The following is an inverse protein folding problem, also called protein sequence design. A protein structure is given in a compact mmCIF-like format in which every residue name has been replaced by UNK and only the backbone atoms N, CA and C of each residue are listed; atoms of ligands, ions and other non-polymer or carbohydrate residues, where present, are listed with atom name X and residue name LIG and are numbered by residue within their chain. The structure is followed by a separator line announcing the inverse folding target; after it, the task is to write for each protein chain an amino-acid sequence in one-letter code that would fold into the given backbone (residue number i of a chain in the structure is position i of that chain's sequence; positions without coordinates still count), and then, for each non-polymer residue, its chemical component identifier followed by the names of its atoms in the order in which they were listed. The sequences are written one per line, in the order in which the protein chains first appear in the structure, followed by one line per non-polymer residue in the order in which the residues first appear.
data_IF_089916418460
#
_entry.id   IF_089916418460
#
_cell.length_a   1.000
_cell.length_b   1.000
_cell.length_c   1.000
_cell.angle_alpha   90.00
_cell.angle_beta   90.00
_cell.angle_gamma   90.00
#
_symmetry.space_group_name_H-M   'P 1'
#
loop_
_entity.id
_entity.type
_entity.pdbx_description
1 polymer ?
#
# COMPACT_ATOMS: atom_id res chain seq x y z
N UNK A 1 37.42 -1.23 -0.25
CA UNK A 1 36.49 -2.17 -1.26
C UNK A 1 35.19 -1.42 -1.70
N UNK A 2 34.57 -2.07 -2.83
CA UNK A 2 33.03 -1.85 -3.05
C UNK A 2 32.55 -1.66 -1.53
N UNK A 3 31.69 -0.78 -1.45
CA UNK A 3 30.96 -0.59 -0.19
C UNK A 3 29.53 -1.14 -0.34
N UNK A 4 29.51 -2.79 0.24
CA UNK A 4 28.51 -3.62 0.71
C UNK A 4 27.52 -2.52 1.01
N UNK A 5 26.33 -2.30 0.09
CA UNK A 5 25.18 -1.56 -0.02
C UNK A 5 24.43 -2.81 0.45
N UNK A 6 23.54 -2.32 1.55
CA UNK A 6 22.12 -3.11 1.93
C UNK A 6 21.30 -3.40 0.91
N UNK A 7 21.55 -2.84 -0.66
CA UNK A 7 20.61 -3.05 -2.23
C UNK A 7 21.19 -4.62 -2.58
N UNK A 8 22.46 -4.58 -2.14
CA UNK A 8 22.82 -6.04 -3.01
C UNK A 8 23.23 -6.98 -2.03
N UNK A 9 22.44 -6.82 -1.03
CA UNK A 9 22.27 -8.32 -0.01
C UNK A 9 21.87 -9.40 -0.58
N UNK A 10 21.43 -9.62 -1.64
CA UNK A 10 21.35 -11.24 -2.57
C UNK A 10 22.12 -10.96 -3.79
N UNK A 11 23.16 -10.34 -3.91
CA UNK A 11 24.17 -10.63 -4.96
C UNK A 11 25.60 -10.66 -3.77
N UNK A 12 25.44 -10.27 -2.90
CA UNK A 12 26.65 -10.33 -1.92
C UNK A 12 27.11 -11.82 -1.73
N UNK A 13 28.52 -11.60 -1.10
CA UNK A 13 29.05 -13.36 -0.69
C UNK A 13 28.66 -13.26 0.80
N UNK A 14 28.79 -14.38 0.85
CA UNK A 14 28.93 -14.98 2.63
C UNK A 14 29.45 -14.30 3.31
N UNK A 15 30.48 -13.74 3.21
CA UNK A 15 31.42 -12.78 4.04
C UNK A 15 31.26 -11.45 3.87
N UNK A 16 30.41 -11.01 2.85
CA UNK A 16 29.64 -9.62 2.44
C UNK A 16 28.65 -9.69 2.84
N UNK A 17 28.02 -10.80 3.34
CA UNK A 17 26.84 -10.93 4.33
C UNK A 17 26.80 -10.64 5.76
N UNK A 18 27.88 -10.84 6.35
CA UNK A 18 28.54 -11.23 7.32
C UNK A 18 29.26 -9.97 8.02
N UNK A 19 29.87 -9.09 7.17
CA UNK A 19 30.33 -7.98 7.26
C UNK A 19 29.08 -6.63 7.72
N UNK A 20 28.04 -6.85 6.44
CA UNK A 20 27.22 -6.00 6.69
C UNK A 20 26.09 -6.42 7.72
N UNK A 21 25.87 -7.71 8.23
CA UNK A 21 25.48 -7.55 9.84
C UNK A 21 25.85 -7.33 11.12
N UNK A 22 27.09 -7.43 10.82
CA UNK A 22 27.79 -6.26 11.78
C UNK A 22 27.54 -4.96 11.41
N UNK A 23 27.69 -4.07 11.02
CA UNK A 23 27.22 -3.11 10.67
C UNK A 23 25.28 -3.02 10.79
N UNK A 24 24.97 -3.38 10.58
CA UNK A 24 23.47 -3.58 10.87
C UNK A 24 23.41 -3.32 12.29
N UNK A 25 23.65 -4.78 13.17
CA UNK A 25 23.72 -4.93 14.08
C UNK A 25 24.24 -3.42 15.29
N UNK A 26 25.10 -2.79 14.63
CA UNK A 26 26.32 -1.66 15.14
C UNK A 26 24.85 -0.44 15.04
N UNK A 27 24.32 -0.06 13.58
CA UNK A 27 23.41 1.27 13.77
C UNK A 27 22.28 0.45 14.33
N UNK A 28 21.76 -0.59 14.43
CA UNK A 28 20.79 -0.80 15.06
C UNK A 28 20.67 -0.47 16.84
N UNK A 29 22.01 -0.68 17.28
CA UNK A 29 22.65 -0.38 18.90
C UNK A 29 22.35 0.96 19.04
N UNK A 30 22.37 2.09 17.54
CA UNK A 30 22.79 3.72 18.48
C UNK A 30 21.44 3.83 17.44
N UNK A 31 20.63 3.42 16.77
CA UNK A 31 19.56 4.00 16.06
C UNK A 31 18.16 4.55 16.88
N UNK A 32 17.71 5.99 17.14
CA UNK A 32 16.95 6.43 17.61
C UNK A 32 16.32 7.38 17.21
N UNK A 33 15.09 6.51 16.13
CA UNK A 33 13.47 6.98 15.43
C UNK A 33 13.17 8.22 16.19
N UNK A 34 12.69 8.09 17.33
CA UNK A 34 12.18 9.15 17.64
C UNK A 34 12.59 10.59 17.40
N UNK A 35 14.15 10.49 17.93
CA UNK A 35 15.11 11.48 18.22
C UNK A 35 15.13 12.51 16.39
N UNK A 36 14.43 11.55 15.04
CA UNK A 36 14.95 12.31 14.64
C UNK A 36 13.49 13.41 13.98
N UNK A 37 12.67 13.63 14.93
CA UNK A 37 11.69 14.75 15.05
C UNK A 37 12.43 15.97 15.04
N UNK A 38 12.15 16.96 14.73
CA UNK A 38 12.76 18.21 14.52
C UNK A 38 14.47 18.15 13.99
N UNK A 39 14.59 17.43 13.33
CA UNK A 39 15.56 17.00 12.38
C UNK A 39 15.93 17.46 10.61
N UNK A 40 16.92 17.81 10.17
CA UNK A 40 16.34 18.18 8.67
C UNK A 40 17.51 17.00 8.53
N UNK A 41 17.07 16.40 7.13
CA UNK A 41 17.21 14.85 6.17
C UNK A 41 17.51 16.03 4.63
N UNK A 42 18.61 15.71 4.76
CA UNK A 42 19.71 15.80 3.48
C UNK A 42 18.97 14.44 2.38
N UNK A 43 18.38 15.06 1.73
CA UNK A 43 18.08 14.05 0.26
C UNK A 43 19.21 14.13 -0.88
N UNK A 44 19.87 13.20 -0.69
CA UNK A 44 20.62 12.82 -2.05
C UNK A 44 20.04 12.44 -3.39
N UNK A 45 20.92 11.28 -3.80
CA UNK A 45 20.79 11.01 -5.06
C UNK A 45 19.39 10.75 -5.77
N UNK A 46 18.19 10.54 -6.12
CA UNK A 46 17.17 9.65 -6.61
C UNK A 46 17.32 8.55 -6.89
N UNK A 47 16.82 7.78 -5.57
CA UNK A 47 16.99 6.03 -5.93
C UNK A 47 15.48 5.53 -6.64
N UNK A 48 16.09 5.06 -7.58
CA UNK A 48 15.49 4.22 -8.50
C UNK A 48 15.71 2.34 -8.45
N UNK A 49 14.57 1.79 -7.90
CA UNK A 49 14.95 0.30 -8.12
C UNK A 49 15.60 -0.64 -9.21
N UNK A 50 16.50 -1.31 -9.12
CA UNK A 50 17.14 -1.53 -10.27
C UNK A 50 15.64 -2.46 -10.71
N UNK A 51 15.66 -2.46 -12.47
CA UNK A 51 14.35 -3.30 -13.12
C UNK A 51 14.33 -4.93 -12.48
N UNK A 52 13.85 -4.84 -11.58
CA UNK A 52 13.32 -6.71 -11.62
C UNK A 52 13.00 -7.30 -12.90
N UNK A 53 13.94 -7.94 -13.44
CA UNK A 53 13.59 -8.71 -14.92
C UNK A 53 12.52 -9.12 -14.48
N UNK A 54 12.18 -10.19 -13.71
CA UNK A 54 11.15 -11.16 -13.91
C UNK A 54 9.73 -10.22 -13.21
N UNK A 55 10.02 -9.01 -12.63
CA UNK A 55 8.58 -8.26 -12.35
C UNK A 55 8.30 -6.89 -13.66
N UNK A 56 9.13 -7.18 -14.99
CA UNK A 56 8.62 -6.28 -16.20
C UNK A 56 7.91 -6.83 -17.14
N UNK A 57 6.27 -7.56 -16.52
CA UNK A 57 4.90 -7.46 -16.91
C UNK A 57 4.47 -6.20 -17.04
N UNK A 58 4.48 -5.77 -18.12
CA UNK A 58 3.27 -4.81 -18.18
C UNK A 58 2.37 -4.51 -17.78
N UNK A 59 1.79 -3.30 -17.29
CA UNK A 59 0.25 -3.01 -17.05
C UNK A 59 -0.61 -3.95 -17.96
N UNK A 60 -1.59 -4.83 -17.25
CA UNK A 60 -1.64 -5.88 -17.93
C UNK A 60 -3.63 -5.25 -18.48
N UNK A 61 -3.94 -4.23 -18.57
CA UNK A 61 -4.69 -3.23 -18.79
C UNK A 61 -5.61 -4.10 -20.14
N UNK A 62 -4.10 -4.51 -21.31
CA UNK A 62 -5.09 -5.28 -21.74
C UNK A 62 -5.34 -6.71 -22.15
N UNK A 63 -4.93 -7.39 -20.83
CA UNK A 63 -5.64 -8.82 -20.58
C UNK A 63 -7.06 -8.44 -20.12
N UNK A 64 -7.45 -7.05 -19.21
CA UNK A 64 -8.55 -7.10 -19.14
C UNK A 64 -9.52 -6.89 -20.05
N UNK A 65 -11.05 -7.59 -20.45
CA UNK A 65 -11.51 -7.29 -21.66
C UNK A 65 -12.59 -6.02 -21.23
N UNK A 66 -12.44 -5.28 -20.45
CA UNK A 66 -13.25 -3.93 -20.47
C UNK A 66 -12.55 -3.06 -19.94
N UNK A 67 -11.39 -3.17 -18.99
CA UNK A 67 -10.78 -2.46 -18.46
C UNK A 67 -9.51 -1.71 -18.96
N UNK A 68 -9.38 -0.86 -20.17
CA UNK A 68 -7.80 -0.88 -20.95
C UNK A 68 -7.61 0.29 -20.76
N UNK A 69 -8.51 1.54 -19.57
CA UNK A 69 -7.78 2.72 -19.21
C UNK A 69 -8.04 2.68 -17.50
N UNK A 70 -7.16 3.65 -17.09
CA UNK A 70 -7.25 4.01 -15.62
C UNK A 70 -8.34 4.34 -14.74
N UNK A 71 -9.80 4.58 -15.63
CA UNK A 71 -11.10 4.88 -15.06
C UNK A 71 -11.85 4.11 -16.18
N UNK A 72 -11.71 2.60 -16.05
CA UNK A 72 -12.68 2.11 -16.52
C UNK A 72 -14.07 2.23 -16.31
N UNK A 73 -15.02 1.67 -16.87
CA UNK A 73 -16.75 2.02 -16.62
C UNK A 73 -17.46 1.72 -15.36
N UNK A 74 -17.06 0.50 -15.31
CA UNK A 74 -17.53 -0.24 -13.89
C UNK A 74 -17.53 0.47 -12.59
N UNK A 75 -16.60 1.56 -12.12
CA UNK A 75 -16.88 2.27 -11.32
C UNK A 75 -17.20 4.10 -11.54
N UNK A 76 -17.84 4.39 -10.73
CA UNK A 76 -18.17 6.16 -10.54
C UNK A 76 -16.36 6.21 -9.98
N UNK A 77 -15.52 6.88 -10.38
CA UNK A 77 -14.29 7.10 -10.38
C UNK A 77 -14.12 8.75 -9.69
N UNK A 78 -13.55 8.56 -8.22
CA UNK A 78 -13.32 10.35 -7.83
C UNK A 78 -12.80 11.30 -9.17
N UNK A 79 -13.00 12.13 -8.76
CA UNK A 79 -11.71 13.20 -9.45
C UNK A 79 -10.09 13.22 -8.82
N UNK A 80 -9.34 13.27 -9.78
CA UNK A 80 -7.98 13.51 -8.89
C UNK A 80 -7.55 14.43 -8.25
N UNK A 81 -7.17 14.29 -7.07
CA UNK A 81 -6.43 15.43 -5.81
C UNK A 81 -5.38 15.96 -7.04
N UNK A 82 -4.78 17.06 -6.55
CA UNK A 82 -4.48 17.67 -7.46
C UNK A 82 -2.70 17.11 -6.91
N UNK A 83 -1.84 17.86 -7.52
CA UNK A 83 -0.68 17.12 -7.33
C UNK A 83 0.18 18.45 -6.58
N UNK A 84 0.49 18.04 -5.12
CA UNK A 84 0.72 19.18 -4.41
C UNK A 84 1.46 20.13 -4.61
N UNK A 85 1.56 21.60 -4.87
CA UNK A 85 2.39 22.34 -5.02
C UNK A 85 3.65 21.96 -4.99
N UNK A 86 4.11 21.96 -3.73
CA UNK A 86 5.47 21.59 -3.16
C UNK A 86 6.45 20.60 -3.76
N UNK A 87 5.28 19.78 -4.61
CA UNK A 87 5.96 18.44 -5.41
C UNK A 87 6.01 19.20 -6.88
N UNK A 88 6.29 20.79 -7.24
CA UNK A 88 6.57 21.31 -8.57
C UNK A 88 8.34 22.12 -8.31
N UNK A 89 8.54 22.13 -7.22
CA UNK A 89 9.70 22.56 -7.12
C UNK A 89 11.06 21.44 -6.51
N UNK A 90 11.83 21.79 -6.94
CA UNK A 90 13.13 20.95 -6.58
C UNK A 90 13.79 20.91 -5.01
N UNK A 91 13.79 20.04 -4.29
CA UNK A 91 14.18 19.70 -3.04
C UNK A 91 15.10 19.14 -2.14
N UNK A 92 16.39 19.97 -1.85
CA UNK A 92 17.59 18.97 -1.19
C UNK A 92 17.56 18.64 0.19
N UNK A 93 16.77 19.10 0.67
CA UNK A 93 16.14 18.64 2.27
C UNK A 93 15.06 18.75 2.76
N UNK A 94 14.39 17.58 3.95
CA UNK A 94 13.00 17.59 4.52
C UNK A 94 13.43 17.87 6.10
N UNK A 95 12.78 18.49 6.71
CA UNK A 95 12.63 18.96 8.01
C UNK A 95 11.52 17.58 8.84
N UNK A 96 12.03 16.42 9.61
CA UNK A 96 11.15 15.89 10.09
C UNK A 96 10.43 16.91 11.41
N UNK A 97 9.14 16.85 11.17
CA UNK A 97 7.78 17.55 11.75
C UNK A 97 7.07 16.09 13.26
N UNK A 98 6.84 15.54 12.55
CA UNK A 98 5.76 14.41 13.71
C UNK A 98 6.10 13.00 13.41
N UNK A 99 6.28 11.79 14.58
CA UNK A 99 6.59 10.60 13.97
C UNK A 99 4.87 10.05 14.06
N UNK A 100 4.97 9.13 13.02
CA UNK A 100 3.33 8.52 12.94
C UNK A 100 3.91 7.17 12.98
N UNK A 101 4.38 6.37 12.65
CA UNK A 101 5.29 5.48 12.82
C UNK A 101 6.92 5.67 13.03
N UNK A 102 7.27 5.27 14.57
CA UNK A 102 8.89 5.19 14.68
C UNK A 102 9.08 3.83 16.11
N UNK A 103 10.10 3.47 15.25
CA UNK A 103 10.52 2.81 16.77
C UNK A 103 11.07 1.30 15.98
N UNK A 104 11.71 0.51 16.61
CA UNK A 104 12.36 -1.01 16.50
C UNK A 104 11.62 -2.03 16.54
N UNK A 105 11.81 -2.55 15.51
CA UNK A 105 10.85 -3.85 14.28
C UNK A 105 9.88 -3.63 13.97
N UNK A 106 10.03 -2.19 13.28
CA UNK A 106 9.66 -1.64 11.92
C UNK A 106 10.04 -2.37 10.79
N UNK A 107 9.28 -2.35 9.65
CA UNK A 107 9.98 -2.41 8.44
C UNK A 107 10.47 -0.78 8.04
N UNK A 108 10.23 0.30 8.41
CA UNK A 108 10.11 1.67 8.01
C UNK A 108 9.88 2.58 8.87
N UNK A 109 9.96 3.81 9.24
CA UNK A 109 9.67 4.62 9.69
C UNK A 109 9.04 5.97 9.11
N UNK A 110 7.79 6.01 9.66
CA UNK A 110 6.90 7.09 8.98
C UNK A 110 7.08 8.21 9.70
N UNK A 111 6.64 9.26 9.00
CA UNK A 111 6.09 10.50 9.43
C UNK A 111 6.09 11.71 8.56
N UNK A 112 5.11 12.59 9.78
CA UNK A 112 4.84 13.74 8.87
C UNK A 112 6.44 14.91 8.85
N UNK A 113 6.49 15.29 7.32
CA UNK A 113 7.74 16.33 7.35
C UNK A 113 7.32 17.80 6.76
N UNK A 114 7.87 18.60 6.08
CA UNK A 114 8.03 19.52 5.89
C UNK A 114 8.81 20.41 4.46
N UNK A 115 9.06 20.14 3.55
CA UNK A 115 9.74 20.76 2.98
C UNK A 115 10.36 22.32 3.25
N UNK A 116 9.78 23.13 3.66
CA UNK A 116 10.19 24.09 4.99
C UNK A 116 11.05 23.98 6.35
N UNK A 117 11.90 24.41 5.73
CA UNK A 117 13.28 23.98 6.37
C UNK A 117 12.98 25.37 7.76
N UNK A 118 12.58 25.97 7.98
CA UNK A 118 12.29 27.24 9.00
C UNK A 118 11.23 26.75 9.80
N UNK A 119 11.55 27.03 10.78
CA UNK A 119 10.18 26.77 12.24
C UNK A 119 8.90 26.78 11.51
N UNK A 120 8.75 28.05 10.47
CA UNK A 120 7.22 28.30 10.41
C UNK A 120 6.94 27.42 9.32
N UNK A 121 5.97 26.26 9.35
CA UNK A 121 6.05 25.71 8.24
C UNK A 121 4.58 25.72 8.09
N UNK A 122 4.04 26.46 6.05
CA UNK A 122 3.01 26.49 5.99
C UNK A 122 2.49 25.11 6.12
N UNK A 123 1.17 24.93 5.96
CA UNK A 123 0.38 23.58 5.79
C UNK A 123 0.37 22.76 4.78
N UNK A 124 0.71 24.01 3.40
CA UNK A 124 0.78 23.61 2.08
C UNK A 124 1.94 23.13 1.57
N UNK A 125 2.91 22.89 2.39
CA UNK A 125 4.46 22.05 2.20
C UNK A 125 4.67 20.57 3.31
N UNK A 126 3.56 20.49 4.00
CA UNK A 126 3.21 18.80 4.56
C UNK A 126 3.68 17.73 3.60
N UNK A 127 4.34 16.99 4.04
CA UNK A 127 4.34 15.66 3.30
C UNK A 127 4.57 14.10 4.33
N UNK A 128 3.96 13.17 3.59
CA UNK A 128 4.78 12.20 4.59
C UNK A 128 6.41 11.75 3.83
N UNK A 129 6.64 11.08 5.10
CA UNK A 129 8.22 10.93 4.42
C UNK A 129 8.33 9.03 5.41
N UNK A 130 8.54 8.25 4.65
CA UNK A 130 8.53 6.97 5.12
C UNK A 130 10.31 6.48 4.94
N UNK A 131 11.30 6.26 5.77
CA UNK A 131 12.31 6.07 5.98
C UNK A 131 12.72 4.23 5.72
N UNK A 132 13.13 3.54 4.84
CA UNK A 132 13.76 2.53 5.35
C UNK A 132 15.17 2.44 5.88
N UNK A 133 14.94 1.97 6.78
CA UNK A 133 16.08 1.41 7.88
C UNK A 133 16.56 0.67 7.90
N UNK A 134 16.98 -0.08 7.58
CA UNK A 134 17.58 -1.74 6.95
C UNK A 134 18.06 -2.08 8.86
N UNK A 135 18.96 -1.39 9.71
CA UNK A 135 18.94 -2.27 10.96
C UNK A 135 17.63 -2.68 12.00
N UNK A 136 16.86 -1.56 11.60
CA UNK A 136 15.08 -1.98 12.40
C UNK A 136 14.61 -2.86 12.23
N UNK A 137 14.75 -3.11 10.38
CA UNK A 137 13.87 -4.59 10.39
C UNK A 137 13.92 -5.54 11.17
N UNK A 138 12.59 -6.40 11.60
CA UNK A 138 12.05 -7.38 12.39
C UNK A 138 13.10 -8.34 12.16
N UNK A 139 13.44 -8.92 10.75
CA UNK A 139 14.56 -10.02 10.61
C UNK A 139 16.06 -9.75 11.11
N UNK A 140 16.43 -8.75 11.15
CA UNK A 140 17.89 -8.23 11.49
C UNK A 140 18.87 -9.02 12.33
N UNK A 141 17.59 -9.58 13.31
CA UNK A 141 18.36 -10.08 14.71
C UNK A 141 18.59 -11.91 14.90
N UNK A 142 17.85 -12.67 13.35
CA UNK A 142 17.93 -13.89 12.98
C UNK A 142 18.64 -13.86 11.65
N UNK A 143 18.90 -12.35 10.76
CA UNK A 143 19.85 -12.89 9.82
C UNK A 143 21.09 -13.63 9.80
N UNK A 144 21.91 -13.18 11.17
CA UNK A 144 23.09 -14.23 11.50
C UNK A 144 22.95 -15.81 11.22
N UNK A 145 22.26 -16.17 11.38
CA UNK A 145 21.63 -17.38 11.10
C UNK A 145 21.02 -17.99 9.94
N UNK A 146 20.63 -17.00 9.04
CA UNK A 146 20.66 -17.29 7.66
C UNK A 146 21.44 -16.45 6.48
N UNK A 147 22.64 -16.58 7.21
CA UNK A 147 23.74 -15.41 6.31
C UNK A 147 24.36 -16.74 4.99
N UNK A 148 23.40 -17.78 5.11
CA UNK A 148 23.97 -18.75 3.49
C UNK A 148 22.74 -18.49 2.40
N UNK A 149 21.33 -17.64 3.29
CA UNK A 149 20.14 -18.12 2.58
C UNK A 149 19.84 -16.55 1.81
N UNK A 150 20.12 -15.69 0.83
CA UNK A 150 19.86 -15.28 0.77
C UNK A 150 18.69 -14.56 -0.15
N UNK A 151 17.21 -15.56 0.46
CA UNK A 151 16.41 -15.35 -0.21
C UNK A 151 15.58 -15.23 1.26
N UNK A 152 16.16 -15.20 2.18
CA UNK A 152 15.63 -14.56 3.47
C UNK A 152 15.99 -12.79 3.63
N UNK A 153 16.90 -12.21 3.10
CA UNK A 153 17.32 -11.43 3.14
C UNK A 153 16.62 -10.28 2.45
N UNK A 154 15.19 -10.34 1.39
CA UNK A 154 14.49 -9.84 0.85
C UNK A 154 13.69 -8.95 1.56
N UNK A 155 13.48 -9.07 2.78
CA UNK A 155 12.71 -8.09 3.72
C UNK A 155 13.88 -6.67 4.01
N UNK A 156 14.79 -6.51 3.26
CA UNK A 156 15.44 -5.57 3.78
C UNK A 156 15.21 -4.77 2.08
N UNK A 157 14.49 -5.04 1.15
CA UNK A 157 15.08 -4.89 0.16
C UNK A 157 13.23 -4.49 -0.47
N UNK A 158 12.12 -4.01 0.89
CA UNK A 158 11.03 -3.37 0.52
C UNK A 158 10.54 -1.77 -0.17
N UNK A 159 11.89 -1.24 0.10
CA UNK A 159 12.09 0.16 -0.54
C UNK A 159 11.70 -0.21 -2.25
N UNK A 160 12.36 -1.42 -2.62
CA UNK A 160 12.37 -1.74 -4.01
C UNK A 160 11.08 -1.76 -4.55
N UNK A 161 10.38 -2.65 -3.79
CA UNK A 161 9.34 -3.50 -4.03
C UNK A 161 8.48 -2.09 -4.34
N UNK A 162 8.18 -1.09 -3.13
CA UNK A 162 7.62 -0.06 -2.75
C UNK A 162 7.51 1.09 -4.41
N UNK A 163 8.85 1.28 -4.40
CA UNK A 163 9.41 2.33 -5.79
C UNK A 163 8.82 1.63 -6.81
N UNK A 164 9.39 0.32 -7.23
CA UNK A 164 8.56 -0.30 -8.36
C UNK A 164 7.11 -0.30 -8.22
N UNK A 165 6.20 -0.55 -6.90
CA UNK A 165 4.75 -0.24 -6.91
C UNK A 165 4.63 1.34 -7.71
N UNK A 166 4.83 2.06 -6.92
CA UNK A 166 4.54 3.76 -7.68
C UNK A 166 4.75 3.68 -8.86
N UNK A 167 6.06 3.21 -9.08
CA UNK A 167 6.38 3.65 -10.92
C UNK A 167 5.03 2.85 -12.08
N UNK A 168 4.62 1.42 -11.79
CA UNK A 168 3.39 1.07 -11.87
C UNK A 168 1.68 2.16 -12.00
N UNK A 169 1.84 2.64 -10.89
CA UNK A 169 0.34 3.44 -10.18
C UNK A 169 0.70 5.08 -10.75
N UNK A 170 1.67 5.39 -11.19
CA UNK A 170 2.12 7.12 -12.03
C UNK A 170 0.35 7.23 -12.12
N UNK A 171 -0.58 6.30 -12.98
CA UNK A 171 -1.86 7.00 -13.60
C UNK A 171 -2.94 6.90 -12.34
N UNK A 172 -2.89 5.99 -11.51
CA UNK A 172 -3.45 6.46 -10.09
C UNK A 172 -3.08 7.51 -8.67
N UNK A 173 -2.00 7.81 -9.15
CA UNK A 173 -1.68 9.18 -8.26
C UNK A 173 -2.86 10.41 -7.62
N UNK A 174 -3.19 10.74 -6.56
CA UNK A 174 -3.94 11.45 -6.21
C UNK A 174 -4.91 10.79 -6.58
N UNK A 175 -5.79 9.89 -6.77
CA UNK A 175 -7.06 9.05 -6.81
C UNK A 175 -7.09 8.02 -5.51
N UNK A 176 -6.42 7.04 -6.04
CA UNK A 176 -6.39 5.95 -5.40
C UNK A 176 -4.98 5.63 -4.35
N UNK A 177 -3.97 6.37 -4.72
CA UNK A 177 -2.79 6.26 -4.11
C UNK A 177 -1.98 7.74 -3.80
N UNK A 178 -1.47 8.15 -3.24
CA UNK A 178 -0.49 9.74 -2.61
C UNK A 178 0.71 9.30 -4.21
N UNK A 179 0.39 11.15 -4.29
CA UNK A 179 1.07 11.53 -5.44
C UNK A 179 2.57 11.47 -4.36
N UNK A 180 3.68 10.67 -5.44
CA UNK A 180 4.73 10.20 -4.85
C UNK A 180 5.65 11.47 -5.30
N UNK A 181 7.01 12.30 -4.36
CA UNK A 181 7.56 13.08 -4.72
C UNK A 181 8.66 12.20 -5.57
N UNK A 182 9.37 11.28 -4.62
CA UNK A 182 10.43 10.28 -5.01
C UNK A 182 11.12 9.23 -3.79
N UNK A 183 11.46 8.62 -4.51
CA UNK A 183 12.68 7.98 -3.40
C UNK A 183 13.99 8.46 -3.45
N UNK A 184 14.40 8.71 -2.17
CA UNK A 184 16.11 9.41 -2.41
C UNK A 184 16.46 8.39 -1.28
N UNK A 185 17.69 8.52 -1.71
CA UNK A 185 19.39 7.92 -0.90
C UNK A 185 19.71 9.08 0.15
N UNK A 186 19.52 8.42 1.84
CA UNK A 186 19.56 9.59 2.99
C UNK A 186 20.88 9.14 3.61
N UNK A 187 21.29 9.52 4.16
CA UNK A 187 22.25 9.63 5.93
C UNK A 187 21.44 9.98 6.60
N UNK A 188 20.91 8.76 7.66
CA UNK A 188 20.66 9.31 9.25
C UNK A 188 21.41 9.51 9.91
N UNK A 189 20.89 10.31 11.23
CA UNK A 189 22.30 10.43 12.14
C UNK A 189 23.52 9.26 12.46
N UNK A 190 22.98 8.08 12.90
CA UNK A 190 23.71 7.24 13.57
C UNK A 190 24.59 6.68 12.25
N UNK A 191 24.89 7.38 10.72
CA UNK A 191 25.67 7.34 9.74
C UNK A 191 25.07 6.07 9.10
N UNK A 192 23.70 5.66 9.26
CA UNK A 192 23.50 4.64 8.29
C UNK A 192 23.03 4.93 7.15
N UNK A 193 23.45 4.41 5.86
CA UNK A 193 22.57 4.76 4.91
C UNK A 193 20.87 3.99 4.35
N UNK A 194 20.16 4.99 4.28
CA UNK A 194 18.84 4.44 4.31
C UNK A 194 17.91 5.36 2.57
N UNK A 195 16.76 4.59 2.47
CA UNK A 195 15.89 5.58 1.08
C UNK A 195 14.78 6.05 2.24
N UNK A 196 14.92 7.05 1.50
CA UNK A 196 13.85 7.74 2.12
C UNK A 196 12.29 7.83 1.05
N UNK A 197 10.93 7.63 1.43
CA UNK A 197 10.16 7.77 0.34
C UNK A 197 9.44 8.78 0.40
N UNK A 198 9.34 10.11 -0.26
CA UNK A 198 8.42 10.86 0.09
C UNK A 198 6.72 11.12 -0.55
N UNK A 199 5.90 11.24 0.22
CA UNK A 199 4.48 11.10 -0.54
C UNK A 199 3.92 12.24 0.14
N UNK A 200 2.47 12.51 -0.91
CA UNK A 200 1.69 13.66 -0.26
C UNK A 200 0.80 12.99 1.00
N UNK A 201 0.81 13.91 1.92
CA UNK A 201 -0.20 14.08 3.08
C UNK A 201 -1.47 13.73 2.70
N UNK A 202 -2.17 12.68 3.01
CA UNK A 202 -3.30 12.38 3.41
C UNK A 202 -4.08 12.77 4.30
N UNK A 203 -4.68 13.84 4.60
CA UNK A 203 -6.07 14.64 5.54
C UNK A 203 -6.76 13.28 5.48
N UNK A 204 -6.56 12.18 6.57
CA UNK A 204 -7.55 11.52 6.98
C UNK A 204 -8.16 11.55 8.14
N UNK A 205 -9.53 11.11 8.15
CA UNK A 205 -10.49 10.25 8.78
C UNK A 205 -9.33 9.70 10.34
N UNK A 206 -9.47 10.10 11.36
CA UNK A 206 -9.13 9.30 12.47
C UNK A 206 -8.96 7.67 12.10
N UNK A 207 -8.84 6.77 11.91
CA UNK A 207 -8.82 5.11 12.05
C UNK A 207 -10.08 4.68 13.01
N UNK A 208 -9.54 5.30 14.16
CA UNK A 208 -10.65 5.15 15.42
C UNK A 208 -11.71 5.54 15.05
N UNK A 209 -12.36 6.59 14.70
CA UNK A 209 -13.79 7.52 14.35
C UNK A 209 -14.34 7.25 12.98
N UNK A 210 -13.84 6.29 11.82
CA UNK A 210 -14.41 5.81 10.94
C UNK A 210 -15.66 5.18 10.88
N UNK A 211 -15.62 4.30 11.65
CA UNK A 211 -17.00 3.63 11.83
C UNK A 211 -17.90 4.79 12.42
N UNK A 212 -17.79 5.56 13.50
CA UNK A 212 -18.85 6.75 13.94
C UNK A 212 -19.08 7.46 12.70
N UNK A 213 -17.90 7.98 11.74
CA UNK A 213 -18.18 8.75 10.74
C UNK A 213 -19.12 8.31 9.82
N UNK A 214 -19.31 6.92 8.91
CA UNK A 214 -19.95 5.89 8.40
C UNK A 214 -21.20 6.04 9.58
N UNK A 215 -21.72 5.71 10.60
CA UNK A 215 -22.85 5.83 11.43
C UNK A 215 -23.81 7.19 11.23
N UNK A 216 -22.67 8.03 11.55
CA UNK A 216 -23.68 9.63 11.88
C UNK A 216 -23.99 9.47 10.49
N UNK A 217 -23.37 9.54 9.05
CA UNK A 217 -23.82 9.95 8.20
C UNK A 217 -25.07 9.16 7.74
N UNK A 218 -24.93 7.59 7.53
CA UNK A 218 -26.05 6.50 7.33
C UNK A 218 -27.11 6.26 8.40
N UNK A 219 -26.99 6.84 9.25
CA UNK A 219 -27.84 6.05 10.53
C UNK A 219 -27.95 5.09 10.26
N UNK A 220 -29.22 3.91 10.38
CA UNK A 220 -29.84 2.87 10.53
C UNK A 220 -29.90 2.45 8.88
N UNK A 221 -29.64 3.20 7.68
CA UNK A 221 -29.25 2.60 6.07
C UNK A 221 -27.98 1.84 6.36
N UNK A 222 -28.34 0.90 6.54
CA UNK A 222 -26.84 -0.22 6.61
C UNK A 222 -26.45 -0.90 5.37
N UNK A 223 -27.51 -0.62 4.40
CA UNK A 223 -26.78 -1.19 3.44
C UNK A 223 -25.92 -0.15 2.64
N UNK A 224 -27.15 1.06 2.45
CA UNK A 224 -26.15 2.52 1.63
C UNK A 224 -24.70 2.55 2.39
N UNK A 225 -24.92 2.33 3.57
CA UNK A 225 -23.29 2.43 4.53
C UNK A 225 -22.36 1.35 4.48
N UNK A 226 -23.07 0.13 3.99
CA UNK A 226 -21.85 -1.00 3.20
C UNK A 226 -21.76 -0.68 1.99
N UNK A 227 -22.33 0.07 1.38
CA UNK A 227 -22.37 0.07 -0.26
C UNK A 227 -21.61 1.02 -0.54
N UNK A 228 -21.20 2.00 0.67
CA UNK A 228 -20.38 3.55 0.43
C UNK A 228 -19.02 2.80 0.59
N UNK A 229 -19.00 1.97 1.41
CA UNK A 229 -17.51 1.56 1.59
C UNK A 229 -16.76 -0.05 0.88
N UNK A 230 -17.58 -0.68 0.61
CA UNK A 230 -17.61 -1.27 0.13
C UNK A 230 -17.02 -1.44 -1.78
N UNK A 231 -17.64 -0.32 -1.94
CA UNK A 231 -17.60 -0.02 -3.67
C UNK A 231 -16.07 0.82 -4.08
N UNK A 232 -16.04 2.11 -2.93
CA UNK A 232 -14.54 2.51 -3.02
C UNK A 232 -13.31 1.55 -2.88
N UNK A 233 -13.67 0.41 -1.63
CA UNK A 233 -12.22 -0.40 -1.63
C UNK A 233 -12.17 -1.33 -2.66
N UNK A 234 -13.34 -1.85 -3.44
CA UNK A 234 -12.91 -2.80 -4.60
C UNK A 234 -12.78 -1.59 -6.08
N UNK A 235 -13.34 -0.43 -5.88
CA UNK A 235 -12.53 0.14 -7.32
C UNK A 235 -10.96 0.58 -7.04
N UNK A 236 -10.72 1.01 -5.62
CA UNK A 236 -9.37 0.86 -5.53
C UNK A 236 -8.71 -0.15 -5.51
N UNK A 237 -9.26 -1.37 -5.04
CA UNK A 237 -8.52 -2.78 -5.41
C UNK A 237 -8.32 -2.76 -7.15
N UNK A 238 -9.26 -2.66 -7.58
CA UNK A 238 -9.69 -3.08 -9.10
C UNK A 238 -8.35 -2.46 -9.88
N UNK A 239 -8.33 -0.84 -9.82
CA UNK A 239 -7.84 0.13 -10.46
C UNK A 239 -5.93 -0.26 -10.09
N UNK A 240 -5.38 -0.82 -8.91
CA UNK A 240 -3.99 -1.47 -8.60
C UNK A 240 -4.02 -2.16 -9.77
N UNK A 241 -5.23 -3.57 -9.52
CA UNK A 241 -4.75 -4.51 -10.73
C UNK A 241 -4.92 -3.91 -11.91
N UNK A 242 -4.96 -3.18 -12.20
CA UNK A 242 -4.97 -2.79 -13.92
C UNK A 242 -3.68 -2.16 -13.84
N UNK A 243 -3.08 -1.76 -13.25
CA UNK A 243 -1.66 -1.58 -13.18
C UNK A 243 -0.44 -3.26 -12.93
N UNK A 244 -1.25 -4.23 -13.38
CA UNK A 244 -0.70 -5.46 -13.00
C UNK A 244 -0.04 -5.90 -11.43
N UNK A 245 -0.21 -5.00 -10.09
CA UNK A 245 -0.13 -4.98 -9.22
C UNK A 245 -0.69 -5.82 -8.47
N UNK A 246 -0.60 -6.05 -6.85
CA UNK A 246 -1.02 -6.57 -5.67
C UNK A 246 -0.07 -6.34 -4.58
N UNK A 247 -0.30 -5.89 -3.43
CA UNK A 247 -0.21 -6.33 -2.21
C UNK A 247 -0.35 -7.59 -1.50
N UNK A 248 0.84 -8.54 -0.85
CA UNK A 248 0.84 -9.10 -0.99
C UNK A 248 0.63 -9.19 1.00
N UNK A 249 0.79 -8.00 1.20
CA UNK A 249 0.36 -7.83 2.87
C UNK A 249 -1.40 -7.77 2.82
N UNK A 250 -1.62 -9.39 3.68
CA UNK A 250 -2.89 -9.65 3.92
C UNK A 250 -3.25 -9.66 4.84
N UNK A 251 -2.21 -9.20 5.95
CA UNK A 251 -2.79 -9.36 7.84
C UNK A 251 -3.27 -7.85 7.91
N UNK A 252 -2.41 -6.92 7.95
CA UNK A 252 -2.83 -5.69 7.82
C UNK A 252 -3.73 -4.51 7.26
N UNK A 253 -3.82 -5.39 5.91
CA UNK A 253 -4.43 -4.57 4.88
C UNK A 253 -5.80 -3.30 5.06
N UNK A 254 -6.35 -3.36 6.00
CA UNK A 254 -6.91 -2.02 6.80
C UNK A 254 -6.72 -1.26 7.72
N UNK A 255 -5.47 -1.58 7.77
CA UNK A 255 -4.36 0.04 8.58
C UNK A 255 -3.85 0.64 7.06
N UNK A 256 -4.14 -0.08 5.93
CA UNK A 256 -3.10 0.98 4.51
C UNK A 256 -4.12 1.44 4.30
N UNK A 257 -5.33 1.44 4.49
CA UNK A 257 -6.49 2.30 3.77
C UNK A 257 -6.96 3.40 4.88
N UNK A 258 -6.26 4.59 4.24
CA UNK A 258 -6.84 6.01 4.33
C UNK A 258 -7.84 6.49 3.79
N UNK A 259 -9.06 7.29 4.74
CA UNK A 259 -10.32 7.66 4.13
C UNK A 259 -10.01 9.21 4.16
N UNK A 260 -9.72 9.61 3.30
CA UNK A 260 -9.73 11.39 3.30
C UNK A 260 -10.65 12.29 3.89
N UNK A 261 -10.56 13.08 4.84
CA UNK A 261 -11.34 13.75 5.41
C UNK A 261 -13.12 14.15 5.07
N UNK A 262 -12.62 14.31 3.62
CA UNK A 262 -14.12 14.61 3.22
C UNK A 262 -15.16 12.93 2.96
N UNK A 263 -14.26 12.11 3.10
CA UNK A 263 -15.14 10.89 2.91
C UNK A 263 -16.34 10.48 3.89
N UNK A 264 -17.44 9.87 3.32
CA UNK A 264 -18.54 9.90 3.63
C UNK A 264 -19.35 11.79 4.65
N UNK A 265 -19.16 12.35 3.49
CA UNK A 265 -19.73 13.40 3.69
C UNK A 265 -21.10 14.13 2.69
N UNK A 266 -20.84 13.11 1.82
CA UNK A 266 -21.73 13.53 0.87
C UNK A 266 -21.97 11.39 0.81
N UNK A 267 -23.54 11.55 -0.06
CA UNK A 267 -24.15 10.27 -0.56
C UNK A 267 -23.60 9.98 -1.62
N UNK A 268 -23.16 8.49 -1.31
CA UNK A 268 -22.83 7.62 -2.49
C UNK A 268 -21.28 6.87 -1.87
N UNK A 269 -20.15 6.70 -3.13
CA UNK A 269 -18.91 5.50 -2.59
C UNK A 269 -17.78 6.91 -2.10
N UNK A 270 -17.77 6.49 -0.81
CA UNK A 270 -16.45 6.97 -0.46
C UNK A 270 -14.60 6.31 -0.70
N UNK A 271 -13.99 7.08 -1.54
CA UNK A 271 -12.99 6.51 -2.20
C UNK A 271 -11.26 6.55 -0.94
N UNK A 272 -11.56 5.32 -0.71
CA UNK A 272 -9.69 5.29 0.16
C UNK A 272 -8.63 5.42 -1.26
N UNK A 273 -7.32 6.30 0.08
CA UNK A 273 -6.23 6.31 -0.80
C UNK A 273 -5.81 4.63 0.39
N UNK A 274 -5.19 4.51 -1.03
CA UNK A 274 -4.20 3.01 -0.12
C UNK A 274 -2.97 3.43 -0.41
N UNK A 275 -2.34 2.48 0.84
CA UNK A 275 -0.67 2.89 1.02
C UNK A 275 -0.07 1.58 1.08
N UNK A 276 1.34 1.82 1.57
CA UNK A 276 1.91 0.46 2.39
C UNK A 276 2.22 -0.44 0.83
N UNK A 277 3.13 0.44 -0.02
CA UNK A 277 3.56 -1.71 -1.53
C UNK A 277 4.42 -1.60 -1.28
N UNK A 278 5.21 -1.84 0.12
CA UNK A 278 6.12 -2.48 0.59
C UNK A 278 6.25 -3.90 0.32
N UNK A 279 5.44 -4.58 -0.05
CA UNK A 279 4.97 -6.25 0.07
C UNK A 279 4.68 -6.22 -1.44
N UNK A 280 4.72 -5.72 -2.39
CA UNK A 280 3.63 -5.52 -3.50
C UNK A 280 4.71 -6.61 -4.80
N UNK A 281 4.13 -6.87 -5.34
CA UNK A 281 4.23 -8.34 -6.58
C UNK A 281 3.41 -7.97 -7.49
N UNK A 282 3.59 -8.50 -8.55
CA UNK A 282 2.72 -8.92 -9.91
C UNK A 282 1.76 -9.83 -9.90
N UNK A 283 0.80 -9.11 -10.30
CA UNK A 283 -0.74 -9.83 -10.17
C UNK A 283 -0.62 -11.27 -10.70
N UNK A 284 -1.43 -11.94 -10.08
CA UNK A 284 -1.17 -13.25 -10.43
C UNK A 284 -3.05 -14.04 -11.00
N UNK A 285 -2.89 -14.79 -11.57
CA UNK A 285 -4.49 -15.21 -11.89
C UNK A 285 -5.50 -15.67 -10.57
N UNK A 286 -4.80 -16.05 -9.91
CA UNK A 286 -5.14 -16.63 -8.53
C UNK A 286 -5.86 -15.20 -7.86
N UNK A 287 -4.94 -14.11 -7.62
CA UNK A 287 -5.05 -12.86 -6.50
C UNK A 287 -6.28 -11.79 -7.24
N UNK A 288 -7.05 -12.36 -7.94
CA UNK A 288 -8.05 -11.16 -8.59
C UNK A 288 -9.27 -10.86 -7.32
N UNK A 289 -9.60 -12.34 -6.64
CA UNK A 289 -10.25 -12.67 -5.32
C UNK A 289 -9.94 -11.47 -4.28
N UNK A 290 -8.56 -11.40 -4.45
CA UNK A 290 -8.02 -10.38 -2.70
C UNK A 290 -8.67 -9.05 -2.81
N UNK A 291 -9.02 -8.35 -3.88
CA UNK A 291 -9.76 -6.99 -3.55
C UNK A 291 -11.30 -7.59 -3.33
N UNK A 292 -12.04 -8.19 -3.03
CA UNK A 292 -13.18 -9.08 -2.57
C UNK A 292 -13.04 -9.41 -0.69
N UNK A 293 -11.63 -10.05 -0.83
CA UNK A 293 -11.36 -10.14 0.75
C UNK A 293 -11.24 -9.20 1.41
N UNK A 294 -10.33 -8.10 0.71
CA UNK A 294 -9.78 -6.95 1.31
C UNK A 294 -10.62 -5.99 1.63
N UNK A 295 -12.09 -5.44 0.92
CA UNK A 295 -13.15 -5.44 1.76
C UNK A 295 -13.61 -5.58 2.35
N UNK A 296 -13.98 -6.98 2.51
CA UNK A 296 -14.43 -7.95 3.85
C UNK A 296 -13.75 -7.66 5.27
N UNK A 297 -12.50 -7.48 4.91
CA UNK A 297 -11.49 -7.13 5.89
C UNK A 297 -11.82 -5.86 6.60
N UNK A 298 -11.87 -4.89 5.52
CA UNK A 298 -11.94 -3.31 5.97
C UNK A 298 -13.70 -2.98 6.41
N UNK A 299 -14.63 -3.77 5.94
CA UNK A 299 -16.07 -4.15 6.29
C UNK A 299 -16.10 -4.46 8.06
N UNK A 300 -15.36 -5.70 8.17
CA UNK A 300 -15.44 -6.00 9.57
C UNK A 300 -14.67 -5.19 10.55
N UNK A 301 -13.17 -4.46 10.35
CA UNK A 301 -12.46 -3.62 10.88
C UNK A 301 -13.41 -2.21 11.37
N UNK A 302 -14.55 -1.83 10.65
CA UNK A 302 -15.42 -0.85 10.77
C UNK A 302 -16.57 -1.34 11.24
N UNK A 303 -16.39 -2.33 11.99
CA UNK A 303 -17.72 -3.27 13.32
C UNK A 303 -19.49 -3.16 12.08
N UNK A 304 -18.38 -3.45 11.46
CA UNK A 304 -20.23 -3.72 9.99
C UNK A 304 -20.51 -5.17 10.56
N UNK A 305 -22.19 -5.24 10.41
CA UNK A 305 -22.45 -7.04 11.13
C UNK A 305 -22.32 -7.82 10.42
N UNK A 306 -21.73 -8.70 10.57
CA UNK A 306 -21.50 -10.10 9.76
C UNK A 306 -22.62 -10.54 9.11
N UNK A 307 -24.02 -11.07 9.53
CA UNK A 307 -25.04 -11.49 8.69
C UNK A 307 -24.91 -10.25 7.71
N UNK A 308 -24.91 -9.04 7.52
CA UNK A 308 -24.99 -8.08 6.43
C UNK A 308 -23.68 -8.22 5.22
N UNK A 309 -22.58 -8.39 5.93
CA UNK A 309 -21.28 -8.45 5.29
C UNK A 309 -21.43 -10.37 4.17
N UNK A 310 -22.09 -10.87 4.76
CA UNK A 310 -22.16 -12.45 4.64
C UNK A 310 -23.52 -12.33 2.86
N UNK A 311 -24.61 -11.34 3.74
CA UNK A 311 -25.76 -11.47 2.73
C UNK A 311 -25.12 -10.63 1.55
N UNK A 312 -24.34 -9.99 1.80
CA UNK A 312 -23.69 -8.61 0.38
C UNK A 312 -22.85 -9.97 -0.36
N UNK A 313 -22.13 -10.56 0.38
CA UNK A 313 -20.93 -11.59 -0.32
C UNK A 313 -22.14 -12.43 -1.14
N UNK A 314 -22.76 -13.32 -0.98
CA UNK A 314 -24.18 -14.43 -1.60
C UNK A 314 -24.42 -13.24 -2.55
N UNK A 315 -25.05 -12.15 -2.44
CA UNK A 315 -25.61 -11.22 -3.74
C UNK A 315 -24.61 -11.35 -4.73
N UNK A 316 -23.22 -10.91 -4.27
CA UNK A 316 -22.12 -11.12 -5.25
C UNK A 316 -22.14 -12.38 -6.16
N UNK A 317 -22.34 -13.62 -5.78
CA UNK A 317 -21.88 -14.91 -6.19
C UNK A 317 -23.16 -15.45 -6.32
N UNK A 318 -24.39 -14.93 -6.53
CA UNK A 318 -25.73 -15.20 -7.19
C UNK A 318 -25.90 -15.71 -8.27
N UNK A 319 -26.13 -16.73 -9.32
CA UNK A 319 -26.19 -16.76 -10.53
C UNK A 319 -27.44 -15.74 -11.23
N UNK A 320 -27.21 -15.31 -12.32
CA UNK A 320 -28.32 -14.26 -13.07
C UNK A 320 -29.37 -15.47 -13.26
N UNK A 321 -30.37 -14.71 -12.86
CA UNK A 321 -31.58 -15.52 -13.47
C UNK A 321 -31.61 -16.04 -14.88
N UNK A 322 -31.46 -16.87 -15.01
CA UNK A 322 -31.52 -17.99 -16.53
C UNK A 322 -30.43 -18.12 -17.09
N UNK A 323 -29.13 -17.85 -16.44
CA UNK A 323 -28.13 -18.89 -16.22
C UNK A 323 -27.44 -20.41 -16.13
N UNK A 324 -26.99 -21.07 -16.69
CA UNK A 324 -27.05 -22.83 -16.56
C UNK A 324 -26.25 -22.84 -15.46
N UNK A 325 -26.56 -21.94 -14.01
CA UNK A 325 -25.64 -22.32 -13.12
C UNK A 325 -24.54 -21.85 -13.20
N UNK A 326 -24.09 -21.62 -13.73
CA UNK A 326 -22.23 -21.07 -14.17
C UNK A 326 -22.30 -19.68 -13.71
N UNK A 327 -21.29 -19.58 -12.59
CA UNK A 327 -21.26 -17.78 -12.18
C UNK A 327 -20.80 -16.92 -13.55
N UNK A 328 -20.69 -17.34 -14.60
CA UNK A 328 -20.40 -16.85 -15.70
C UNK A 328 -21.57 -15.45 -15.93
N UNK A 329 -21.47 -14.50 -15.17
CA UNK A 329 -22.36 -13.70 -14.98
C UNK A 329 -22.65 -12.75 -13.97
N UNK A 330 -22.03 -13.62 -13.24
CA UNK A 330 -21.91 -13.24 -11.22
C UNK A 330 -21.70 -11.78 -11.38
N UNK A 331 -22.03 -10.44 -10.54
CA UNK A 331 -21.81 -9.17 -10.43
C UNK A 331 -20.01 -9.11 -9.94
N UNK A 332 -19.88 -9.97 -9.35
CA UNK A 332 -18.26 -10.03 -8.95
C UNK A 332 -16.93 -9.92 -10.38
N UNK A 333 -17.62 -11.06 -11.58
CA UNK A 333 -16.93 -11.04 -12.21
C UNK A 333 -16.55 -10.43 -13.08
N UNK A 334 -17.93 -9.32 -13.23
CA UNK A 334 -18.19 -8.09 -14.31
C UNK A 334 -17.41 -6.90 -13.25
N UNK A 335 -17.92 -7.02 -12.01
CA UNK A 335 -16.69 -5.57 -11.43
C UNK A 335 -15.40 -5.77 -11.17
N UNK A 336 -14.75 -6.85 -11.37
CA UNK A 336 -13.88 -7.22 -11.05
C UNK A 336 -12.61 -7.69 -12.17
N UNK A 337 -13.50 -7.43 -13.31
CA UNK A 337 -13.27 -8.16 -14.86
C UNK A 337 -12.20 -9.03 -15.33
N UNK A 338 -12.62 -10.52 -14.61
CA UNK A 338 -11.69 -11.57 -14.19
C UNK A 338 -11.80 -12.12 -15.68
N UNK A 339 -10.70 -12.73 -16.75
CA UNK A 339 -10.70 -13.53 -17.42
C UNK A 339 -11.74 -15.17 -16.94
N UNK A 340 -12.59 -15.20 -17.65
CA UNK A 340 -12.93 -16.72 -17.64
C UNK A 340 -12.57 -17.60 -17.09
N UNK A 341 -10.86 -18.23 -17.73
CA UNK A 341 -10.34 -18.79 -17.37
C UNK A 341 -9.92 -19.62 -15.56
N UNK A 342 -10.17 -17.76 -15.28
CA UNK A 342 -9.85 -17.72 -13.55
C UNK A 342 -10.97 -17.94 -12.97
N UNK A 343 -11.84 -17.67 -13.26
CA UNK A 343 -13.34 -17.41 -12.58
C UNK A 343 -13.60 -19.06 -11.95
N UNK A 344 -13.45 -20.02 -12.84
CA UNK A 344 -13.50 -21.41 -12.32
C UNK A 344 -13.31 -21.76 -11.15
N UNK A 345 -12.21 -21.03 -10.15
CA UNK A 345 -11.42 -21.19 -8.69
C UNK A 345 -12.35 -20.63 -8.08
N UNK A 346 -13.40 -19.39 -7.84
CA UNK A 346 -13.22 -18.74 -7.20
C UNK A 346 -14.53 -19.01 -5.86
N UNK A 347 -15.48 -20.03 -6.24
CA UNK A 347 -16.65 -20.29 -6.04
C UNK A 347 -16.01 -21.06 -4.79
N UNK A 348 -14.77 -22.02 -4.76
CA UNK A 348 -14.19 -22.64 -3.85
C UNK A 348 -13.67 -21.84 -2.48
N UNK A 349 -13.30 -20.92 -3.47
CA UNK A 349 -12.32 -20.10 -2.06
C UNK A 349 -13.40 -19.71 -1.53
N UNK A 350 -14.39 -18.41 -2.14
CA UNK A 350 -15.32 -17.56 -1.25
C UNK A 350 -16.31 -18.66 -0.45
N UNK A 351 -16.25 -20.29 -0.85
CA UNK A 351 -17.19 -20.71 0.05
C UNK A 351 -15.99 -21.43 1.76
N UNK A 352 -14.82 -21.40 0.78
CA UNK A 352 -13.63 -21.64 1.98
C UNK A 352 -13.38 -20.54 2.99
N UNK A 353 -13.82 -19.65 2.53
CA UNK A 353 -13.71 -18.44 3.41
C UNK A 353 -15.34 -18.55 4.42
N UNK A 354 -16.22 -18.38 3.70
CA UNK A 354 -17.67 -18.31 4.71
C UNK A 354 -17.44 -19.42 5.13
N UNK A 355 -17.09 -20.70 5.42
CA UNK A 355 -16.51 -21.87 6.19
C UNK A 355 -15.87 -21.71 7.05
N UNK A 356 -14.37 -20.90 7.35
CA UNK A 356 -13.46 -21.07 8.52
C UNK A 356 -13.54 -19.84 9.20
N UNK A 357 -14.89 -18.94 9.31
CA UNK A 357 -15.69 -18.29 9.74
C UNK A 357 -16.57 -18.41 10.42
N UNK A 358 -17.49 -19.13 9.91
CA UNK A 358 -18.93 -19.35 10.75
C UNK A 358 -18.17 -20.76 11.18
#
# INVERSE_FOLDING_TARGET
MPDEHFLDVLTLSESGRRALIERLLHWRATAQPPNLVGKTLELGPRFVSADIEGKKRAPRRHDFVQCHQPHCHHFDWPSLRPVPPSFTQYHTAVRIGKALQAGANYHSQVYVASFDLDENSTAGNEVVIKIYQPSLTPCVPELEKLCDKPERWEPLLSCCEEEWAYRQMVPLQGGFVPHAYGFYHVILPNAEPAIAFIMEKIDAVPSDTIAESVHNRYGDDKNEALKAVWSGVLAAGHAIQTCNLMTTDERNYYKDVLWPRDSFTQPGPSFPVLIDFGMAAPLRPGYHAQAVLRAVKVLDSLQFEYDIIRDWLQSLIEPVPGGEGKLEGSEIFKLLDVPDQSAQYWPRWLQGWLVERL
#
